data_IF_651944191046
#
_entry.id   IF_651944191046
#
_cell.length_a   1.000
_cell.length_b   1.000
_cell.length_c   1.000
_cell.angle_alpha   90.00
_cell.angle_beta   90.00
_cell.angle_gamma   90.00
#
_symmetry.space_group_name_H-M   'P 1'
#
loop_
_entity.id
_entity.type
_entity.pdbx_description
1 polymer ?
#
# COMPACT_ATOMS: atom_id res chain seq x y z
N UNK A 1 8.29 15.86 -9.71
CA UNK A 1 8.83 15.47 -8.58
C UNK A 1 9.61 14.56 -9.02
N UNK A 2 10.91 14.63 -8.25
CA UNK A 2 12.20 14.33 -8.25
C UNK A 2 12.35 12.33 -8.56
N UNK A 3 11.24 11.64 -8.20
CA UNK A 3 11.22 10.51 -8.71
C UNK A 3 10.47 10.25 -9.57
N UNK A 4 11.02 8.94 -10.94
CA UNK A 4 10.87 8.74 -11.83
C UNK A 4 11.14 7.58 -11.99
N UNK A 5 9.66 6.43 -12.10
CA UNK A 5 9.90 5.24 -12.31
C UNK A 5 9.53 4.63 -13.57
N UNK A 6 9.72 3.68 -14.19
CA UNK A 6 9.17 3.61 -15.18
C UNK A 6 7.72 2.37 -15.18
N UNK A 7 8.50 1.34 -14.33
CA UNK A 7 7.41 0.20 -13.70
C UNK A 7 6.33 0.40 -13.11
N UNK A 8 5.29 0.22 -12.97
CA UNK A 8 4.01 0.69 -11.85
C UNK A 8 4.43 -0.27 -10.50
N UNK A 9 4.98 -1.32 -10.42
CA UNK A 9 4.92 -1.98 -9.17
C UNK A 9 6.56 -0.81 -8.31
N UNK A 10 7.25 -0.22 -8.98
CA UNK A 10 8.16 0.84 -8.65
C UNK A 10 7.47 1.93 -7.78
N UNK A 11 6.15 2.29 -8.60
CA UNK A 11 5.73 3.80 -8.48
C UNK A 11 4.67 3.25 -6.88
N UNK A 12 4.24 2.27 -7.22
CA UNK A 12 3.02 1.74 -6.10
C UNK A 12 3.93 1.47 -4.48
N UNK A 13 5.34 1.04 -4.60
CA UNK A 13 5.94 0.59 -3.37
C UNK A 13 6.42 2.12 -3.23
N UNK A 14 6.99 2.89 -3.98
CA UNK A 14 7.32 4.22 -3.41
C UNK A 14 6.21 4.91 -2.54
N UNK A 15 5.13 4.97 -3.14
CA UNK A 15 3.27 5.73 -3.01
C UNK A 15 3.00 5.23 -1.16
N UNK A 16 3.77 3.39 -1.17
CA UNK A 16 3.23 2.95 0.01
C UNK A 16 3.81 2.95 0.99
N UNK A 17 5.63 2.81 0.77
CA UNK A 17 6.45 3.59 1.49
C UNK A 17 6.47 4.30 1.93
N UNK A 18 6.05 5.54 1.45
CA UNK A 18 6.02 7.26 1.63
C UNK A 18 4.66 7.08 2.56
N UNK A 19 3.79 6.22 2.59
CA UNK A 19 2.62 6.42 3.69
C UNK A 19 2.66 5.93 5.28
N UNK A 20 3.68 4.41 4.39
CA UNK A 20 4.45 3.92 6.13
C UNK A 20 5.42 5.15 7.12
N UNK A 21 5.90 5.62 6.02
CA UNK A 21 6.58 6.86 6.85
C UNK A 21 6.13 7.20 7.98
N UNK A 22 5.05 8.09 6.98
CA UNK A 22 4.09 8.41 7.15
C UNK A 22 3.54 8.35 8.71
N UNK A 23 2.86 7.18 8.30
CA UNK A 23 2.23 6.63 9.70
C UNK A 23 3.21 6.43 10.87
N UNK A 24 4.29 6.24 10.58
CA UNK A 24 5.75 6.04 12.19
C UNK A 24 6.01 6.86 12.28
N UNK A 25 5.96 8.02 11.62
CA UNK A 25 6.59 9.63 12.28
C UNK A 25 4.90 10.12 13.17
N UNK A 26 4.18 9.69 13.31
CA UNK A 26 2.93 10.01 13.75
C UNK A 26 2.11 9.17 14.44
N UNK A 27 2.86 8.35 15.50
CA UNK A 27 2.13 7.05 16.30
C UNK A 27 0.98 7.83 17.23
N UNK A 28 0.39 8.92 16.99
CA UNK A 28 -0.77 9.41 18.02
C UNK A 28 -1.74 8.79 17.03
N UNK A 29 -1.69 8.62 15.59
CA UNK A 29 -2.67 8.12 14.42
C UNK A 29 -2.75 6.68 14.92
N UNK A 30 -1.92 6.04 15.06
CA UNK A 30 -2.06 4.99 14.98
C UNK A 30 -2.63 4.40 16.56
N UNK A 31 -2.05 4.98 17.45
CA UNK A 31 -2.75 5.03 18.71
C UNK A 31 -4.10 4.92 18.74
N UNK A 32 -4.78 5.88 18.57
CA UNK A 32 -6.05 6.43 18.17
C UNK A 32 -6.66 5.29 17.33
N UNK A 33 -6.47 4.57 16.08
CA UNK A 33 -6.89 3.66 15.29
C UNK A 33 -6.81 2.48 16.43
N UNK A 34 -6.12 2.13 17.01
CA UNK A 34 -5.91 1.14 17.78
C UNK A 34 -7.03 1.24 19.26
N UNK A 35 -7.09 2.01 19.19
CA UNK A 35 -8.41 2.07 20.48
C UNK A 35 -9.70 2.79 19.97
N UNK A 36 -10.02 2.95 19.13
CA UNK A 36 -11.08 3.43 18.81
C UNK A 36 -11.88 2.83 17.51
N UNK A 37 -11.16 2.09 17.03
CA UNK A 37 -11.95 1.92 15.63
C UNK A 37 -11.19 0.54 14.91
N UNK A 38 -12.17 0.26 14.37
CA UNK A 38 -12.07 -1.12 13.59
C UNK A 38 -11.29 -1.07 13.10
N UNK A 39 -10.75 -2.78 12.46
CA UNK A 39 -10.15 -3.12 11.63
C UNK A 39 -10.16 -2.33 9.70
N UNK A 40 -11.49 -2.64 9.91
CA UNK A 40 -11.99 -2.19 8.80
C UNK A 40 -12.09 -0.51 8.51
N UNK A 41 -12.57 -0.12 9.82
CA UNK A 41 -12.16 1.80 9.42
C UNK A 41 -10.64 2.13 9.43
N UNK A 42 -9.59 1.38 9.77
CA UNK A 42 -8.48 1.75 9.52
C UNK A 42 -8.38 1.95 8.19
N UNK A 43 -9.00 0.42 7.28
CA UNK A 43 -8.56 0.35 6.00
C UNK A 43 -9.16 1.19 5.25
N UNK A 44 -10.13 1.42 5.84
CA UNK A 44 -10.92 3.51 4.64
C UNK A 44 -10.37 4.13 5.34
N UNK A 45 -9.01 4.38 6.40
CA UNK A 45 -9.02 5.56 6.42
C UNK A 45 -7.59 6.12 5.48
N UNK A 46 -7.08 4.28 5.98
CA UNK A 46 -5.84 4.41 4.68
C UNK A 46 -6.09 4.99 3.24
N UNK A 47 -7.18 4.02 3.01
CA UNK A 47 -7.96 3.97 1.29
C UNK A 47 -8.21 5.77 0.79
N UNK A 48 -8.60 6.35 2.16
CA UNK A 48 -8.63 7.92 2.26
C UNK A 48 -7.33 8.62 1.63
N UNK A 49 -6.33 7.88 2.35
CA UNK A 49 -5.08 8.63 2.29
C UNK A 49 -4.10 8.39 0.86
N UNK A 50 -4.65 7.03 0.38
CA UNK A 50 -4.39 6.97 -0.80
C UNK A 50 -4.85 7.50 -2.18
N UNK A 51 -6.34 7.68 -1.73
CA UNK A 51 -7.07 8.28 -2.48
C UNK A 51 -7.20 9.82 -2.59
N UNK A 52 -6.45 10.28 -1.93
CA UNK A 52 -6.42 11.85 -1.70
C UNK A 52 -6.17 12.45 -3.05
N UNK A 53 -6.41 13.48 -3.39
CA UNK A 53 -6.11 14.48 -4.56
C UNK A 53 -4.59 14.54 -5.17
N UNK A 54 -3.69 14.35 -4.05
CA UNK A 54 -2.41 14.52 -4.62
C UNK A 54 -1.82 13.17 -4.72
N UNK A 55 -1.94 11.95 -4.41
CA UNK A 55 -2.04 10.46 -4.83
C UNK A 55 -2.46 10.04 -6.00
N UNK A 56 -3.81 9.92 -5.76
CA UNK A 56 -4.59 9.59 -6.43
C UNK A 56 -4.37 8.31 -7.50
N UNK A 57 -4.48 7.25 -6.10
CA UNK A 57 -3.56 5.93 -6.48
C UNK A 57 -4.06 4.55 -7.91
N UNK A 58 -5.38 4.90 -7.05
CA UNK A 58 -6.21 4.18 -7.75
C UNK A 58 -6.53 4.25 -9.77
N UNK A 59 -6.62 5.93 -9.56
CA UNK A 59 -7.01 6.57 -10.69
C UNK A 59 -5.11 5.64 -11.81
N UNK A 60 -4.38 6.48 -11.10
CA UNK A 60 -2.69 5.97 -11.27
C UNK A 60 -2.78 4.66 -11.63
N UNK A 61 -3.01 3.50 -11.24
CA UNK A 61 -3.01 2.18 -11.10
C UNK A 61 -3.77 1.96 -11.91
N UNK A 62 -4.77 1.97 -12.35
CA UNK A 62 -5.91 1.90 -13.33
C UNK A 62 -5.00 2.29 -15.30
N UNK A 63 -5.10 3.34 -14.81
CA UNK A 63 -4.26 4.05 -16.01
C UNK A 63 -3.53 3.23 -16.45
N UNK A 64 -2.18 3.21 -15.73
CA UNK A 64 -1.14 2.81 -15.91
C UNK A 64 -1.16 1.04 -16.47
N UNK A 65 -2.03 0.55 -15.78
CA UNK A 65 -2.44 -1.00 -16.31
C UNK A 65 -2.94 -0.93 -17.67
N UNK A 66 -3.42 -0.01 -17.96
CA UNK A 66 -3.70 0.01 -19.30
C UNK A 66 -3.40 0.49 -20.36
N UNK A 67 -2.46 1.26 -20.19
CA UNK A 67 -1.08 1.99 -20.58
C UNK A 67 -0.27 1.36 -21.29
N UNK A 68 0.09 0.49 -19.96
CA UNK A 68 1.13 -0.48 -20.38
C UNK A 68 1.50 -2.02 -20.76
N UNK A 69 -0.34 -2.13 -20.70
CA UNK A 69 -0.69 -3.51 -21.14
C UNK A 69 -0.16 -4.31 -20.03
N UNK A 70 -0.54 -4.42 -18.97
CA UNK A 70 -0.18 -4.87 -17.94
C UNK A 70 -1.08 -6.14 -17.42
N UNK A 71 -0.88 -7.06 -17.58
CA UNK A 71 -2.05 -8.31 -17.98
C UNK A 71 -2.26 -8.77 -16.81
N UNK A 72 -3.71 -7.74 -16.00
CA UNK A 72 -4.04 -8.14 -14.82
C UNK A 72 -5.49 -8.10 -15.70
N UNK A 73 -6.33 -8.56 -15.03
CA UNK A 73 -7.45 -9.23 -15.22
C UNK A 73 -8.92 -8.35 -15.19
N UNK A 74 -8.47 -7.77 -13.66
CA UNK A 74 -8.92 -7.27 -12.72
C UNK A 74 -8.18 -5.64 -11.99
N UNK A 75 -7.27 -4.88 -12.92
CA UNK A 75 -6.93 -4.22 -11.56
C UNK A 75 -7.58 -3.69 -10.43
N UNK A 76 -8.60 -3.47 -10.80
CA UNK A 76 -9.02 -2.55 -9.46
C UNK A 76 -8.85 -3.58 -8.33
N UNK A 77 -9.51 -5.09 -8.36
CA UNK A 77 -9.52 -6.07 -7.75
C UNK A 77 -7.82 -6.26 -7.09
N UNK A 78 -6.63 -5.93 -8.16
CA UNK A 78 -5.66 -6.45 -7.64
C UNK A 78 -5.34 -4.93 -6.39
N UNK A 79 -5.50 -3.92 -6.94
CA UNK A 79 -5.23 -2.87 -6.10
C UNK A 79 -5.69 -2.77 -4.53
N UNK A 80 -7.38 -3.31 -4.72
CA UNK A 80 -7.58 -3.58 -3.01
C UNK A 80 -7.12 -4.61 -2.56
N UNK A 81 -6.98 -5.64 -3.10
CA UNK A 81 -6.16 -6.64 -2.25
C UNK A 81 -4.34 -6.06 -1.58
N UNK A 82 -4.30 -5.10 -2.57
CA UNK A 82 -2.88 -4.46 -2.16
C UNK A 82 -2.98 -3.62 -0.60
N UNK A 83 -4.20 -2.88 -0.96
CA UNK A 83 -4.55 -2.05 0.26
C UNK A 83 -5.07 -2.73 1.49
N UNK A 84 -5.62 -3.55 0.92
CA UNK A 84 -6.08 -4.63 2.29
C UNK A 84 -4.95 -5.04 3.00
N UNK A 85 -3.86 -5.98 2.28
CA UNK A 85 -2.27 -6.39 2.51
C UNK A 85 -1.77 -5.54 3.49
N UNK A 86 -1.71 -4.49 2.73
CA UNK A 86 -1.24 -3.23 3.27
C UNK A 86 -1.44 -2.90 4.69
N UNK A 87 -3.21 -2.91 4.71
CA UNK A 87 -3.78 -1.95 5.99
C UNK A 87 -3.64 -2.38 6.78
N UNK A 88 -3.84 -4.18 6.85
CA UNK A 88 -3.55 -5.37 7.91
C UNK A 88 -2.32 -5.44 8.59
N UNK A 89 -1.33 -5.44 7.43
CA UNK A 89 0.14 -6.11 8.07
C UNK A 89 0.63 -5.39 8.82
N UNK A 90 0.59 -3.70 8.04
CA UNK A 90 1.69 -2.65 8.57
C UNK A 90 1.09 -2.11 9.83
N UNK A 91 -0.48 -2.24 9.91
CA UNK A 91 -1.07 -1.60 11.32
C UNK A 91 -0.21 -2.73 12.33
N UNK A 92 -0.74 -4.26 12.20
CA UNK A 92 -0.05 -5.27 12.92
C UNK A 92 1.64 -4.88 13.15
N UNK A 93 2.73 -4.58 11.81
CA UNK A 93 3.91 -4.70 12.27
C UNK A 93 4.17 -3.50 13.07
N UNK A 94 3.41 -2.61 13.04
CA UNK A 94 4.16 -1.49 13.38
C UNK A 94 3.70 -1.28 15.15
N UNK A 95 2.60 -1.52 15.61
CA UNK A 95 1.61 -1.91 16.87
C UNK A 95 2.04 -2.66 17.49
N UNK A 96 2.28 -4.24 17.27
CA UNK A 96 2.16 -5.46 17.48
C UNK A 96 3.82 -6.17 17.40
N UNK A 97 4.25 -4.80 16.84
CA UNK A 97 6.11 -6.01 16.04
C UNK A 97 5.62 -7.37 15.66
N UNK A 98 4.86 -7.54 15.16
CA UNK A 98 4.70 -9.17 14.73
C UNK A 98 4.57 -9.01 12.90
N UNK A 99 4.60 -10.13 12.26
CA UNK A 99 5.74 -11.06 12.84
C UNK A 99 7.02 -10.26 12.82
N UNK A 100 6.98 -9.32 12.28
CA UNK A 100 8.47 -8.74 12.67
C UNK A 100 7.89 -7.06 12.77
N UNK A 101 8.57 -6.58 12.92
CA UNK A 101 9.02 -4.99 12.94
C UNK A 101 8.66 -4.43 11.81
N UNK A 102 8.58 -3.05 11.97
CA UNK A 102 8.03 -2.63 10.15
C UNK A 102 9.28 -2.32 9.69
N UNK A 103 10.40 -1.63 9.98
CA UNK A 103 11.50 -2.03 9.19
C UNK A 103 11.75 -3.64 8.54
N UNK A 104 11.97 -4.39 9.05
CA UNK A 104 12.40 -5.76 8.81
C UNK A 104 11.25 -6.38 8.18
N UNK A 105 9.84 -5.68 8.40
CA UNK A 105 8.73 -6.79 7.22
C UNK A 105 8.52 -6.01 5.89
N UNK A 106 9.32 -4.63 6.31
CA UNK A 106 8.62 -3.79 4.63
C UNK A 106 9.25 -4.47 3.43
N UNK A 107 10.59 -5.12 3.25
CA UNK A 107 11.23 -5.32 2.10
C UNK A 107 10.20 -6.86 1.71
N UNK A 108 9.56 -8.20 2.72
CA UNK A 108 8.64 -8.55 2.14
C UNK A 108 7.26 -8.14 1.79
N UNK A 109 6.99 -7.21 2.50
CA UNK A 109 5.75 -6.77 2.00
C UNK A 109 5.85 -6.18 0.71
N UNK A 110 6.49 -5.61 0.42
CA UNK A 110 6.89 -5.02 -1.17
C UNK A 110 7.37 -6.03 -2.00
N UNK A 111 7.76 -7.39 -1.77
CA UNK A 111 8.57 -7.88 -2.82
C UNK A 111 7.07 -8.68 -3.43
N UNK A 112 6.10 -8.85 -2.03
CA UNK A 112 4.57 -9.38 -2.27
C UNK A 112 3.62 -8.79 -3.06
N UNK A 113 3.94 -7.44 -3.11
CA UNK A 113 2.97 -6.46 -3.71
C UNK A 113 3.85 -6.63 -5.32
N UNK A 114 5.17 -6.44 -5.34
CA UNK A 114 5.72 -6.62 -6.69
C UNK A 114 5.04 -8.13 -7.41
N UNK A 115 5.06 -8.81 -6.76
CA UNK A 115 4.40 -9.88 -7.01
C UNK A 115 2.78 -10.04 -7.39
N UNK A 116 1.79 -9.41 -6.95
CA UNK A 116 0.31 -9.79 -7.44
C UNK A 116 0.57 -8.23 -8.67
N UNK A 117 1.40 -7.36 -8.96
CA UNK A 117 1.40 -6.81 -9.79
C UNK A 117 1.62 -7.45 -11.14
N UNK A 118 2.67 -8.18 -10.58
CA UNK A 118 3.71 -8.76 -11.84
C UNK A 118 2.67 -10.29 -12.19
N UNK A 119 2.01 -10.40 -11.79
CA UNK A 119 1.59 -11.88 -11.55
C UNK A 119 2.06 -12.69 -13.02
N UNK A 120 2.08 -12.37 -14.17
CA UNK A 120 2.56 -13.32 -15.18
C UNK A 120 4.02 -13.75 -15.27
N UNK A 121 4.58 -12.94 -14.12
CA UNK A 121 5.85 -13.62 -14.08
C UNK A 121 6.33 -14.56 -12.87
N UNK A 122 5.15 -15.31 -12.31
CA UNK A 122 4.94 -16.24 -11.38
C UNK A 122 4.64 -17.52 -12.32
#
# INVERSE_FOLDING_TARGET
>A
NEHHFDRLDDKIVFIIDSIINELIDRPNILKFIQKNLSLGLYSEKLTDLLDSEELGIKELFVREVKEKDIPLEYPEMTLFMIIELVSSTVFTSIVEKQPLPIDEFKPHLYKTIRLLINEKEL
#
